data_IF_604418788837
#
_entry.id   IF_604418788837
#
_cell.length_a   1.000
_cell.length_b   1.000
_cell.length_c   1.000
_cell.angle_alpha   90.00
_cell.angle_beta   90.00
_cell.angle_gamma   90.00
#
_symmetry.space_group_name_H-M   'P 1'
#
loop_
_entity.id
_entity.type
_entity.pdbx_description
1 polymer ?
#
# COMPACT_ATOMS: atom_id res chain seq x y z
N UNK A 1 -6.64 -45.43 7.57
CA UNK A 1 -6.87 -43.28 7.63
C UNK A 1 -6.72 -43.59 5.77
N UNK A 2 -8.04 -43.61 4.76
CA UNK A 2 -7.60 -43.26 3.66
C UNK A 2 -7.55 -42.12 2.99
N UNK A 3 -6.81 -41.86 2.49
CA UNK A 3 -6.58 -40.25 1.46
C UNK A 3 -7.66 -39.75 0.85
N UNK A 4 -7.81 -38.82 0.84
CA UNK A 4 -9.07 -38.14 0.05
C UNK A 4 -8.63 -37.83 -1.60
N UNK A 5 -9.28 -38.60 -2.51
CA UNK A 5 -9.53 -38.34 -3.58
C UNK A 5 -9.46 -36.59 -4.01
N UNK A 6 -8.48 -36.23 -4.81
CA UNK A 6 -7.93 -34.69 -4.61
C UNK A 6 -8.24 -34.13 -6.21
N UNK A 7 -9.12 -33.25 -6.46
CA UNK A 7 -9.52 -32.39 -7.52
C UNK A 7 -8.09 -31.89 -8.08
N UNK A 8 -8.05 -31.92 -8.98
CA UNK A 8 -6.91 -31.50 -10.67
C UNK A 8 -7.31 -30.09 -10.90
N UNK A 9 -7.39 -29.21 -10.59
CA UNK A 9 -8.25 -27.95 -11.14
C UNK A 9 -7.26 -27.27 -12.12
N UNK A 10 -7.28 -26.48 -13.20
CA UNK A 10 -6.74 -25.71 -14.26
C UNK A 10 -6.36 -24.85 -13.79
N UNK A 11 -4.68 -24.01 -13.78
CA UNK A 11 -4.25 -23.23 -12.75
C UNK A 11 -4.82 -22.03 -13.56
N UNK A 12 -4.91 -20.79 -12.21
CA UNK A 12 -4.69 -19.14 -13.18
C UNK A 12 -3.42 -18.85 -13.48
N UNK A 13 -2.91 -18.68 -14.79
CA UNK A 13 -1.69 -18.96 -15.42
C UNK A 13 -1.39 -17.26 -15.43
N UNK A 14 -2.72 -16.36 -15.53
CA UNK A 14 -2.56 -14.69 -16.44
C UNK A 14 -4.16 -14.49 -15.48
N UNK A 15 -3.80 -13.03 -14.12
CA UNK A 15 -4.94 -13.40 -13.48
C UNK A 15 -5.63 -12.16 -14.23
N UNK A 16 -5.48 -11.66 -15.44
CA UNK A 16 -5.92 -11.20 -16.35
C UNK A 16 -6.85 -11.85 -17.83
N UNK A 17 -6.63 -13.49 -17.64
CA UNK A 17 -6.63 -13.89 -18.69
C UNK A 17 -7.11 -15.25 -18.47
N UNK A 18 -7.91 -15.69 -17.73
CA UNK A 18 -8.66 -17.14 -17.02
C UNK A 18 -9.27 -18.15 -17.88
N UNK A 19 -9.01 -17.90 -19.54
CA UNK A 19 -9.33 -18.94 -20.94
C UNK A 19 -7.86 -19.09 -21.11
N UNK A 20 -7.61 -20.46 -21.08
CA UNK A 20 -6.71 -21.22 -21.54
C UNK A 20 -6.67 -22.72 -22.60
N UNK A 21 -5.83 -23.00 -23.44
CA UNK A 21 -5.50 -23.83 -24.39
C UNK A 21 -5.68 -25.37 -23.61
N UNK A 22 -6.16 -26.01 -23.87
CA UNK A 22 -4.99 -27.44 -23.16
C UNK A 22 -4.17 -28.26 -24.67
N UNK A 23 -3.31 -27.73 -24.65
CA UNK A 23 -1.99 -28.32 -25.93
C UNK A 23 -1.65 -29.27 -26.05
N UNK A 24 -1.58 -30.07 -24.76
CA UNK A 24 -1.15 -31.59 -24.46
C UNK A 24 -1.87 -32.24 -23.17
N UNK A 25 -2.18 -33.48 -23.25
CA UNK A 25 -2.10 -34.39 -22.12
C UNK A 25 -0.95 -35.61 -22.21
N UNK A 26 -0.19 -35.47 -21.16
CA UNK A 26 0.76 -35.95 -20.92
C UNK A 26 0.66 -37.65 -20.45
N UNK A 27 -0.59 -38.12 -19.43
CA UNK A 27 -0.60 -38.92 -18.74
C UNK A 27 -2.29 -39.49 -19.25
N UNK A 28 -2.26 -40.84 -18.96
CA UNK A 28 -3.50 -41.84 -19.65
C UNK A 28 -4.43 -42.04 -18.45
N UNK A 29 -5.53 -42.39 -18.65
CA UNK A 29 -6.40 -42.91 -17.79
C UNK A 29 -6.18 -43.89 -16.96
N UNK A 30 -6.01 -43.78 -15.72
CA UNK A 30 -5.33 -44.55 -14.69
C UNK A 30 -4.55 -44.61 -14.23
N UNK A 31 -3.60 -43.97 -14.86
CA UNK A 31 -2.11 -43.98 -14.74
C UNK A 31 -1.82 -43.79 -13.67
N UNK A 32 -0.70 -44.51 -12.98
CA UNK A 32 -0.31 -43.92 -11.46
C UNK A 32 1.13 -42.95 -11.92
N UNK A 33 0.89 -41.80 -10.80
CA UNK A 33 1.73 -40.87 -11.17
C UNK A 33 2.76 -40.46 -9.83
N UNK A 34 3.63 -39.74 -9.84
CA UNK A 34 4.57 -39.18 -8.16
C UNK A 34 4.35 -37.41 -8.48
N UNK A 35 4.33 -37.45 -7.16
CA UNK A 35 4.05 -35.97 -6.98
C UNK A 35 5.09 -34.70 -7.66
N UNK A 36 4.96 -33.71 -8.55
CA UNK A 36 5.35 -33.58 -9.05
C UNK A 36 5.61 -33.55 -11.00
N UNK A 37 4.99 -34.77 -11.17
CA UNK A 37 4.78 -35.25 -12.65
C UNK A 37 4.15 -34.35 -13.59
N UNK A 38 4.52 -33.96 -14.31
CA UNK A 38 3.54 -33.75 -15.17
C UNK A 38 2.57 -34.27 -16.07
N UNK A 39 1.16 -33.29 -16.20
CA UNK A 39 0.08 -34.53 -16.31
C UNK A 39 -0.66 -33.58 -17.53
N UNK A 40 -0.70 -32.57 -18.32
CA UNK A 40 -1.00 -31.56 -19.02
C UNK A 40 -0.01 -30.82 -19.08
N UNK A 41 -0.11 -30.17 -20.53
CA UNK A 41 0.42 -28.65 -20.94
C UNK A 41 -0.66 -27.46 -21.44
N UNK A 42 -0.71 -26.50 -20.64
CA UNK A 42 -1.66 -25.68 -21.32
C UNK A 42 -1.11 -24.17 -21.63
N UNK A 43 -1.82 -23.77 -22.56
CA UNK A 43 -1.23 -22.26 -23.01
C UNK A 43 -2.16 -21.02 -23.21
N UNK A 44 -1.74 -20.02 -22.80
CA UNK A 44 -2.71 -18.79 -23.03
C UNK A 44 -2.13 -18.07 -24.10
N UNK A 45 -2.38 -17.06 -24.53
CA UNK A 45 -2.25 -15.88 -25.45
C UNK A 45 -0.69 -15.37 -25.01
N UNK A 46 -0.39 -15.75 -23.80
CA UNK A 46 1.41 -15.01 -23.51
C UNK A 46 2.40 -15.75 -23.64
N UNK A 47 1.85 -17.22 -22.29
CA UNK A 47 2.73 -18.04 -21.66
C UNK A 47 1.80 -19.40 -21.77
N UNK A 48 2.95 -20.31 -21.28
CA UNK A 48 2.52 -21.74 -21.44
C UNK A 48 2.79 -22.18 -20.05
N UNK A 49 1.97 -23.48 -19.50
CA UNK A 49 2.54 -23.53 -18.18
C UNK A 49 2.18 -25.45 -18.24
N UNK A 50 2.52 -26.01 -16.93
CA UNK A 50 2.40 -27.73 -16.58
C UNK A 50 1.48 -27.47 -15.82
N UNK A 51 0.44 -28.25 -15.60
CA UNK A 51 -0.32 -29.00 -14.59
C UNK A 51 0.67 -30.43 -13.96
N UNK A 52 0.88 -29.54 -12.73
CA UNK A 52 1.78 -30.78 -12.13
C UNK A 52 0.99 -31.87 -11.18
N UNK A 53 1.05 -33.21 -10.70
CA UNK A 53 0.51 -33.83 -9.64
C UNK A 53 0.84 -33.23 -8.45
N UNK A 54 0.03 -32.84 -7.57
CA UNK A 54 0.41 -32.08 -6.68
C UNK A 54 0.41 -33.36 -5.34
N UNK A 55 0.51 -34.72 -5.46
CA UNK A 55 0.85 -36.16 -5.02
C UNK A 55 1.00 -37.31 -5.42
N UNK A 56 1.37 -38.01 -4.98
CA UNK A 56 1.35 -39.39 -5.75
C UNK A 56 -0.01 -40.21 -5.77
N UNK A 57 -0.29 -40.43 -6.81
CA UNK A 57 -1.92 -41.54 -6.90
C UNK A 57 -1.98 -41.63 -8.04
N UNK A 58 -3.03 -42.50 -8.37
CA UNK A 58 -3.70 -42.90 -9.71
C UNK A 58 -4.50 -41.18 -10.20
N UNK A 59 -4.53 -41.30 -11.75
CA UNK A 59 -5.28 -39.99 -12.17
C UNK A 59 -6.10 -40.64 -13.03
N UNK A 60 -7.70 -39.68 -12.81
CA UNK A 60 -8.60 -39.39 -13.60
C UNK A 60 -9.47 -38.87 -14.10
N UNK A 61 -9.22 -38.31 -15.81
CA UNK A 61 -9.34 -37.57 -16.14
C UNK A 61 -11.13 -37.50 -16.69
N UNK A 62 -11.40 -35.81 -16.54
CA UNK A 62 -12.13 -35.73 -17.20
C UNK A 62 -12.29 -35.64 -18.81
N UNK A 63 -13.52 -35.73 -19.70
CA UNK A 63 -13.42 -36.63 -21.24
C UNK A 63 -13.07 -34.99 -21.78
N UNK A 64 -12.18 -34.62 -22.42
CA UNK A 64 -10.97 -33.47 -22.49
C UNK A 64 -10.16 -33.89 -23.59
N UNK A 65 -10.05 -33.16 -24.53
CA UNK A 65 -9.45 -33.09 -25.94
C UNK A 65 -7.66 -32.58 -26.02
N UNK A 66 -7.14 -32.63 -26.08
CA UNK A 66 -6.17 -31.32 -26.69
C UNK A 66 -6.64 -30.40 -27.77
N UNK A 67 -6.70 -29.06 -27.71
CA UNK A 67 -6.94 -27.78 -28.67
C UNK A 67 -8.24 -27.42 -27.35
N UNK A 68 -8.81 -28.13 -26.86
CA UNK A 68 -10.16 -27.50 -26.28
C UNK A 68 -9.84 -26.39 -24.96
N UNK A 69 -10.65 -25.49 -25.54
CA UNK A 69 -10.38 -23.94 -24.28
C UNK A 69 -10.99 -24.45 -23.25
N UNK A 70 -10.41 -24.00 -22.31
CA UNK A 70 -10.89 -24.47 -20.82
C UNK A 70 -10.52 -23.43 -19.77
N UNK A 71 -10.93 -23.49 -18.77
CA UNK A 71 -11.17 -21.72 -17.80
C UNK A 71 -10.44 -22.84 -16.43
N UNK A 72 -9.82 -21.63 -15.79
CA UNK A 72 -8.76 -21.46 -14.84
C UNK A 72 -9.95 -21.96 -13.69
N UNK A 73 -10.05 -22.48 -12.38
CA UNK A 73 -10.53 -23.23 -12.01
C UNK A 73 -11.74 -24.70 -11.70
N UNK A 74 -11.72 -24.95 -13.44
CA UNK A 74 -12.39 -26.08 -14.06
C UNK A 74 -11.59 -27.35 -13.62
N UNK A 75 -12.40 -28.41 -13.53
CA UNK A 75 -11.75 -29.90 -13.40
C UNK A 75 -11.11 -30.65 -14.43
N UNK A 76 -9.81 -30.69 -14.29
CA UNK A 76 -8.37 -31.71 -15.41
C UNK A 76 -9.09 -33.35 -15.41
N UNK A 77 -9.27 -33.17 -14.20
CA UNK A 77 -9.74 -34.79 -13.40
C UNK A 77 -9.35 -34.78 -11.51
N UNK A 78 -8.81 -35.67 -11.62
CA UNK A 78 -9.01 -36.22 -10.11
C UNK A 78 -7.52 -37.37 -9.63
N UNK A 79 -6.86 -37.29 -8.60
CA UNK A 79 -6.06 -37.89 -8.05
C UNK A 79 -6.90 -38.80 -6.96
N UNK A 80 -6.54 -40.05 -7.07
CA UNK A 80 -6.88 -41.14 -6.06
C UNK A 80 -5.96 -42.37 -5.65
N UNK A 81 -6.05 -42.10 -4.18
CA UNK A 81 -4.99 -43.30 -4.25
C UNK A 81 -5.19 -44.85 -4.80
N UNK A 82 -6.63 -44.62 -5.21
CA UNK A 82 -7.09 -46.41 -5.52
C UNK A 82 -7.43 -46.47 -6.88
N UNK A 83 -6.68 -47.56 -7.52
CA UNK A 83 -6.89 -47.63 -9.26
C UNK A 83 -7.97 -47.65 -10.15
N UNK A 84 -9.03 -47.84 -9.34
CA UNK A 84 -10.35 -48.28 -9.64
C UNK A 84 -11.16 -46.74 -9.01
N UNK A 85 -11.28 -46.09 -9.75
CA UNK A 85 -12.26 -44.58 -9.59
C UNK A 85 -13.67 -44.37 -10.50
N UNK A 86 -14.90 -44.46 -10.03
CA UNK A 86 -15.99 -44.61 -10.30
C UNK A 86 -16.52 -43.06 -10.59
N UNK A 87 -15.68 -41.80 -11.29
CA UNK A 87 -15.97 -40.64 -11.95
C UNK A 87 -17.57 -40.41 -12.13
N UNK A 88 -18.38 -41.26 -12.37
CA UNK A 88 -20.09 -41.09 -12.11
C UNK A 88 -20.31 -40.84 -11.40
N UNK A 89 -20.20 -42.06 -10.01
CA UNK A 89 -20.37 -41.80 -8.51
C UNK A 89 -20.35 -40.74 -8.16
N UNK A 90 -19.32 -40.23 -8.09
CA UNK A 90 -18.43 -39.00 -7.70
C UNK A 90 -19.01 -37.44 -7.95
N UNK A 91 -19.46 -37.74 -9.13
CA UNK A 91 -20.76 -36.33 -10.17
C UNK A 91 -21.75 -36.39 -9.75
N UNK A 92 -22.47 -37.98 -9.00
CA UNK A 92 -24.25 -37.99 -9.26
C UNK A 92 -24.09 -37.54 -7.58
N UNK A 93 -23.08 -38.19 -6.56
CA UNK A 93 -23.17 -37.49 -5.24
C UNK A 93 -23.00 -35.82 -5.28
N UNK A 94 -21.97 -35.27 -5.86
CA UNK A 94 -22.22 -34.19 -6.16
C UNK A 94 -23.78 -33.26 -6.54
N UNK A 95 -24.08 -34.03 -7.62
CA UNK A 95 -25.53 -33.14 -7.98
C UNK A 95 -26.44 -33.35 -6.93
N UNK A 96 -26.48 -34.92 -6.47
CA UNK A 96 -27.28 -35.26 -5.46
C UNK A 96 -27.35 -34.26 -3.97
N UNK A 97 -25.87 -33.55 -3.69
CA UNK A 97 -25.61 -32.56 -2.75
C UNK A 97 -26.46 -31.17 -3.08
N UNK A 98 -26.12 -31.11 -4.39
CA UNK A 98 -26.80 -30.09 -5.29
C UNK A 98 -28.34 -29.97 -5.30
N UNK A 99 -29.06 -31.13 -5.68
CA UNK A 99 -30.43 -31.37 -5.92
C UNK A 99 -30.91 -31.61 -4.04
N UNK A 100 -30.42 -32.17 -3.31
CA UNK A 100 -31.10 -32.34 -1.67
C UNK A 100 -31.57 -31.22 -0.97
N UNK A 101 -30.93 -29.90 -2.35
CA UNK A 101 -31.07 -28.64 -1.13
C UNK A 101 -31.82 -27.87 -2.35
N UNK A 102 -33.13 -27.99 -2.40
CA UNK A 102 -34.25 -27.61 -3.12
C UNK A 102 -35.33 -27.80 -2.10
N UNK A 103 -35.61 -27.17 -1.32
CA UNK A 103 -37.10 -26.63 -1.05
C UNK A 103 -37.31 -25.29 -1.61
N UNK A 104 -38.48 -24.71 -2.07
CA UNK A 104 -39.06 -24.02 -3.17
C UNK A 104 -38.40 -22.50 -2.96
N UNK A 105 -38.67 -22.14 -4.09
CA UNK A 105 -38.09 -20.54 -4.86
C UNK A 105 -38.37 -19.25 -3.95
N UNK A 106 -37.57 -18.87 -2.88
CA UNK A 106 -37.56 -18.13 -2.09
C UNK A 106 -36.58 -16.85 -3.59
N UNK A 107 -37.02 -16.23 -4.05
CA UNK A 107 -36.13 -14.94 -5.50
C UNK A 107 -34.60 -14.69 -4.40
N UNK A 108 -34.04 -15.69 -4.58
CA UNK A 108 -32.46 -15.52 -3.89
C UNK A 108 -32.14 -14.18 -4.44
N UNK A 109 -30.98 -13.58 -4.00
CA UNK A 109 -30.22 -12.85 -4.27
C UNK A 109 -28.60 -13.39 -4.98
N UNK A 110 -28.49 -13.05 -6.02
CA UNK A 110 -27.33 -13.56 -6.80
C UNK A 110 -25.99 -12.51 -6.48
N UNK A 111 -25.12 -13.17 -5.39
CA UNK A 111 -23.92 -12.74 -5.54
C UNK A 111 -22.86 -13.67 -5.64
N UNK A 112 -21.79 -12.47 -6.64
CA UNK A 112 -20.61 -13.11 -6.70
C UNK A 112 -20.09 -13.42 -5.24
N UNK A 113 -18.64 -14.43 -5.32
CA UNK A 113 -18.08 -15.06 -4.86
C UNK A 113 -17.55 -13.61 -3.30
N UNK A 114 -16.82 -12.70 -3.94
CA UNK A 114 -16.13 -11.52 -3.42
C UNK A 114 -17.48 -10.41 -3.11
N UNK A 115 -18.45 -10.47 -3.90
CA UNK A 115 -19.59 -10.11 -3.00
C UNK A 115 -20.54 -10.53 -1.77
N UNK A 116 -19.78 -11.74 -1.57
CA UNK A 116 -20.69 -12.52 -0.41
C UNK A 116 -20.39 -12.44 0.42
N UNK A 117 -18.69 -12.24 0.28
CA UNK A 117 -17.82 -12.13 1.43
C UNK A 117 -17.80 -10.74 2.10
N UNK A 118 -18.00 -10.08 1.27
CA UNK A 118 -18.22 -8.58 1.46
C UNK A 118 -19.28 -8.45 2.09
N UNK A 119 -20.96 -8.62 1.57
CA UNK A 119 -22.15 -8.90 2.37
C UNK A 119 -22.21 -10.00 3.69
N UNK A 120 -21.48 -10.75 3.94
CA UNK A 120 -20.90 -11.53 5.34
C UNK A 120 -19.85 -10.52 6.02
N UNK A 121 -19.21 -10.11 5.97
CA UNK A 121 -18.34 -9.06 6.62
C UNK A 121 -19.21 -8.30 6.83
N UNK A 122 -19.84 -7.31 6.49
CA UNK A 122 -20.56 -6.12 6.56
C UNK A 122 -21.71 -6.95 6.94
N UNK A 123 -22.38 -7.76 7.39
CA UNK A 123 -23.62 -8.07 8.20
C UNK A 123 -25.29 -7.96 6.95
N UNK A 124 -24.48 -7.77 6.19
CA UNK A 124 -26.22 -6.75 5.07
C UNK A 124 -27.45 -8.06 5.18
N UNK A 125 -28.27 -7.50 5.41
CA UNK A 125 -29.52 -8.56 5.17
C UNK A 125 -29.60 -8.44 3.64
N UNK A 126 -29.39 -10.16 3.03
CA UNK A 126 -29.65 -10.16 1.59
C UNK A 126 -31.17 -9.95 1.07
N UNK A 127 -31.51 -10.27 2.19
CA UNK A 127 -33.00 -9.80 1.27
C UNK A 127 -33.64 -8.04 0.97
N UNK A 128 -32.51 -7.29 1.73
CA UNK A 128 -32.94 -6.13 0.84
C UNK A 128 -32.17 -5.81 -0.28
N UNK A 129 -31.14 -6.41 -0.88
CA UNK A 129 -30.97 -6.42 -2.26
C UNK A 129 -31.37 -6.44 -3.66
N UNK A 130 -30.96 -5.99 -4.55
CA UNK A 130 -31.86 -6.18 -6.20
C UNK A 130 -31.97 -7.85 -6.51
N UNK A 131 -33.13 -8.64 -6.26
CA UNK A 131 -33.58 -9.85 -6.35
C UNK A 131 -33.48 -10.11 -8.13
N UNK A 132 -32.70 -10.94 -8.72
CA UNK A 132 -33.09 -11.64 -10.35
C UNK A 132 -31.80 -11.19 -10.65
N UNK A 133 -31.09 -10.32 -10.56
CA UNK A 133 -29.58 -10.07 -11.12
C UNK A 133 -28.56 -10.36 -10.19
N UNK A 134 -27.46 -10.59 -10.95
CA UNK A 134 -25.71 -10.85 -10.81
C UNK A 134 -25.11 -9.63 -9.61
N UNK A 135 -25.43 -9.51 -8.55
CA UNK A 135 -24.34 -8.61 -7.57
C UNK A 135 -22.91 -8.95 -7.46
N UNK A 136 -22.53 -7.67 -8.31
CA UNK A 136 -20.51 -8.29 -7.84
C UNK A 136 -20.32 -7.02 -6.69
N UNK A 137 -18.95 -7.44 -6.18
CA UNK A 137 -18.43 -6.47 -4.98
C UNK A 137 -18.96 -5.26 -5.43
N UNK A 138 -18.35 -4.45 -6.49
CA UNK A 138 -18.14 -3.42 -7.45
C UNK A 138 -19.81 -2.65 -7.18
N UNK A 139 -20.56 -3.43 -7.74
CA UNK A 139 -21.99 -2.84 -7.93
C UNK A 139 -22.83 -3.13 -5.68
N UNK A 140 -22.28 -3.92 -4.91
CA UNK A 140 -23.04 -4.08 -3.65
C UNK A 140 -22.28 -2.79 -2.92
N UNK A 141 -20.79 -2.27 -2.93
CA UNK A 141 -20.52 -1.39 -2.53
C UNK A 141 -20.99 -0.03 -3.35
N UNK A 142 -21.26 0.35 -4.45
CA UNK A 142 -21.97 1.00 -4.79
C UNK A 142 -23.43 1.28 -4.53
N UNK A 143 -24.41 0.42 -4.40
CA UNK A 143 -25.26 -0.32 -4.06
C UNK A 143 -25.60 0.51 -2.41
N UNK A 144 -24.38 -0.32 -1.43
CA UNK A 144 -23.86 0.59 0.17
C UNK A 144 -23.89 2.30 -0.04
N UNK A 145 -23.35 2.83 -1.13
CA UNK A 145 -23.31 4.24 -1.15
C UNK A 145 -24.25 5.33 -1.73
N UNK A 146 -25.34 4.45 -2.47
CA UNK A 146 -26.21 5.40 -2.96
C UNK A 146 -27.75 5.22 -2.43
N UNK A 147 -28.51 4.10 -1.46
CA UNK A 147 -29.25 3.73 -0.95
C UNK A 147 -29.51 4.44 0.67
N UNK A 148 -28.15 5.07 1.16
CA UNK A 148 -27.88 5.74 2.69
C UNK A 148 -28.80 4.46 4.10
N UNK A 149 -28.50 3.24 3.60
CA UNK A 149 -28.20 2.47 4.49
C UNK A 149 -27.01 2.55 5.37
N UNK A 150 -26.70 3.64 6.78
CA UNK A 150 -26.01 3.69 7.85
C UNK A 150 -25.81 2.88 8.50
N UNK A 151 -24.87 1.82 8.00
CA UNK A 151 -24.06 0.68 8.98
C UNK A 151 -22.74 1.21 8.99
N UNK A 152 -22.89 1.78 10.38
CA UNK A 152 -21.69 2.04 11.31
C UNK A 152 -20.62 1.11 11.24
N UNK A 153 -20.51 0.71 10.28
CA UNK A 153 -19.16 -0.46 10.08
C UNK A 153 -18.54 -0.72 11.49
N UNK A 154 -18.97 -1.07 12.08
CA UNK A 154 -18.12 -1.51 13.31
C UNK A 154 -16.82 -2.96 13.25
N UNK A 155 -16.37 -2.94 11.76
CA UNK A 155 -15.61 -3.64 11.64
C UNK A 155 -13.86 -3.51 11.90
N UNK A 156 -13.43 -3.24 12.96
CA UNK A 156 -12.02 -2.73 12.86
C UNK A 156 -11.36 -4.13 12.19
N UNK A 157 -10.98 -3.85 10.91
CA UNK A 157 -9.91 -4.52 10.21
C UNK A 157 -8.74 -4.78 11.90
N UNK A 158 -8.20 -5.53 12.06
CA UNK A 158 -6.64 -5.32 12.88
C UNK A 158 -6.09 -4.75 11.90
N UNK A 159 -5.92 -3.67 11.91
CA UNK A 159 -5.31 -2.89 11.84
C UNK A 159 -3.49 -2.57 12.47
N UNK A 160 -3.25 -2.64 11.76
CA UNK A 160 -2.01 -2.77 12.32
C UNK A 160 -1.85 -1.12 13.25
N UNK A 161 -1.58 -1.08 14.13
CA UNK A 161 -1.45 0.35 14.72
C UNK A 161 0.08 1.02 14.30
N UNK A 162 1.21 -0.15 13.97
CA UNK A 162 1.99 0.68 13.81
C UNK A 162 2.08 1.20 12.65
N UNK A 163 1.24 0.86 11.44
CA UNK A 163 1.68 0.71 9.69
C UNK A 163 0.92 2.42 10.25
N UNK A 164 1.83 2.91 8.96
CA UNK A 164 1.46 4.43 8.98
C UNK A 164 0.57 4.64 7.71
N UNK A 165 -0.30 6.17 7.28
CA UNK A 165 -0.73 6.71 6.32
C UNK A 165 0.07 7.35 5.80
N UNK A 166 0.20 7.42 4.48
CA UNK A 166 1.06 8.39 3.97
C UNK A 166 0.26 9.17 3.26
N UNK A 167 0.46 10.83 3.54
CA UNK A 167 -0.55 11.82 2.74
C UNK A 167 -0.09 12.58 1.91
N UNK A 168 -0.05 12.12 0.65
CA UNK A 168 0.68 12.79 -0.49
C UNK A 168 1.40 12.01 -1.78
N UNK A 169 0.62 11.87 -2.54
CA UNK A 169 1.46 10.83 -3.77
C UNK A 169 2.40 11.36 -5.06
N UNK A 170 2.76 12.43 -4.39
CA UNK A 170 3.55 13.82 -5.16
C UNK A 170 5.31 13.02 -5.13
N UNK A 171 6.14 14.37 -5.72
CA UNK A 171 7.27 13.37 -6.08
C UNK A 171 7.70 13.46 -4.70
N UNK A 172 7.69 13.94 -3.65
CA UNK A 172 8.12 14.11 -2.46
C UNK A 172 7.90 12.33 -1.71
N UNK A 173 6.32 12.41 -1.64
CA UNK A 173 5.72 11.37 -1.65
C UNK A 173 6.62 9.80 -1.79
N UNK A 174 6.90 9.97 -3.33
CA UNK A 174 8.23 9.04 -4.11
C UNK A 174 9.01 8.59 -3.18
N UNK A 175 9.65 9.58 -2.61
CA UNK A 175 11.16 9.28 -1.69
C UNK A 175 10.41 9.41 -0.51
N UNK A 176 9.43 9.33 0.02
CA UNK A 176 9.01 8.56 1.80
C UNK A 176 8.83 7.29 1.49
N UNK A 177 7.62 7.16 0.77
CA UNK A 177 7.63 5.90 0.64
C UNK A 177 8.72 4.65 0.45
N UNK A 178 10.06 4.93 -0.25
CA UNK A 178 11.08 4.58 -0.53
C UNK A 178 12.56 4.73 0.17
N UNK A 179 12.23 5.68 1.32
CA UNK A 179 12.68 6.08 2.80
C UNK A 179 11.70 5.14 3.93
N UNK A 180 10.68 5.00 3.86
CA UNK A 180 10.42 4.58 4.47
C UNK A 180 10.27 2.66 4.81
N UNK A 181 10.11 2.20 3.75
CA UNK A 181 10.80 0.84 3.20
C UNK A 181 12.22 0.81 3.65
N UNK A 182 13.44 1.50 3.37
CA UNK A 182 14.59 1.16 3.86
C UNK A 182 14.78 1.17 5.33
N UNK A 183 13.78 2.14 5.47
CA UNK A 183 14.14 2.02 7.32
C UNK A 183 13.71 1.44 7.96
N UNK A 184 12.67 0.67 7.52
CA UNK A 184 11.94 -1.10 8.04
C UNK A 184 11.06 -0.32 9.11
N UNK A 185 10.88 0.92 9.45
CA UNK A 185 10.05 0.92 11.05
C UNK A 185 9.17 0.85 11.02
N UNK A 186 8.51 1.30 9.83
CA UNK A 186 6.72 1.09 9.62
C UNK A 186 6.07 0.39 8.13
N UNK A 187 5.33 -0.09 8.34
CA UNK A 187 4.84 -0.86 7.19
C UNK A 187 3.52 0.12 6.19
N UNK A 188 3.37 0.55 5.30
CA UNK A 188 2.81 1.29 4.75
C UNK A 188 1.45 1.12 4.78
N UNK A 189 0.21 1.39 5.06
CA UNK A 189 -1.41 0.87 4.65
C UNK A 189 -2.07 1.63 3.62
N UNK A 190 -1.13 2.82 2.99
CA UNK A 190 -1.63 3.25 2.17
C UNK A 190 -1.18 4.80 1.90
N UNK A 191 -1.95 5.22 0.70
CA UNK A 191 -1.86 6.64 0.58
C UNK A 191 -3.30 7.67 0.58
N UNK A 192 -2.83 8.68 1.01
CA UNK A 192 -4.00 9.97 1.12
C UNK A 192 -3.86 11.19 0.21
N UNK A 193 -4.78 11.18 -1.03
CA UNK A 193 -4.09 11.96 -1.77
C UNK A 193 -5.24 12.54 -2.63
N UNK A 194 -5.97 13.74 -2.60
CA UNK A 194 -6.96 14.65 -2.57
C UNK A 194 -6.93 14.69 -4.19
N UNK A 195 -5.82 14.17 -5.70
CA UNK A 195 -5.54 15.19 -6.49
C UNK A 195 -5.44 13.34 -7.70
N UNK A 196 -4.56 12.53 -6.98
CA UNK A 196 -4.65 11.84 -7.22
C UNK A 196 -5.86 10.33 -7.57
N UNK A 197 -6.32 9.31 -8.48
CA UNK A 197 -7.31 8.54 -8.58
C UNK A 197 -7.30 7.64 -7.23
N UNK A 198 -8.48 7.31 -6.47
CA UNK A 198 -8.19 6.58 -5.88
C UNK A 198 -8.07 4.55 -6.64
N UNK A 199 -7.31 3.83 -5.91
CA UNK A 199 -6.73 2.38 -6.18
C UNK A 199 -5.83 2.85 -7.10
N UNK A 200 -5.26 4.00 -7.38
CA UNK A 200 -3.79 4.45 -8.55
C UNK A 200 -3.07 3.92 -7.67
N UNK A 201 -1.60 2.90 -7.82
CA UNK A 201 -0.56 2.70 -7.18
C UNK A 201 1.03 4.01 -7.40
N UNK A 202 1.12 4.28 -6.30
CA UNK A 202 2.02 4.87 -6.14
C UNK A 202 3.44 3.88 -6.03
N UNK A 203 4.23 4.02 -6.58
CA UNK A 203 5.86 2.71 -6.26
C UNK A 203 5.04 1.01 -5.59
N UNK A 204 3.55 1.20 -6.12
CA UNK A 204 2.94 -0.40 -5.51
C UNK A 204 2.24 0.13 -4.53
N UNK A 205 2.54 1.16 -3.80
CA UNK A 205 1.73 1.61 -2.58
C UNK A 205 -0.14 2.14 -3.30
N UNK A 206 -1.06 1.68 -2.84
CA UNK A 206 -2.80 2.57 -3.37
C UNK A 206 -2.82 3.37 -2.57
N UNK A 207 -3.36 4.25 -3.02
CA UNK A 207 -4.15 5.49 -2.86
C UNK A 207 -5.37 5.08 -2.38
N UNK A 208 -6.17 4.96 -0.97
CA UNK A 208 -6.86 4.37 -0.43
C UNK A 208 -8.04 5.42 -0.31
N UNK A 209 -7.58 6.47 0.10
CA UNK A 209 -8.70 7.89 0.31
C UNK A 209 -7.94 9.18 0.01
N UNK A 210 -9.04 10.08 0.76
CA UNK A 210 -8.84 11.56 0.56
C UNK A 210 -8.67 11.96 2.06
N UNK A 211 -8.55 13.66 1.81
CA UNK A 211 -8.59 14.31 3.48
C UNK A 211 -9.25 13.97 3.95
N UNK A 212 -10.74 14.23 3.60
CA UNK A 212 -11.46 14.22 4.33
C UNK A 212 -12.24 12.89 4.92
N UNK A 213 -12.00 11.66 4.54
CA UNK A 213 -11.91 10.35 4.94
C UNK A 213 -10.84 10.14 6.28
N UNK A 214 -9.74 10.78 6.40
CA UNK A 214 -9.11 10.77 7.89
C UNK A 214 -9.78 10.72 9.43
N UNK A 215 -11.00 11.18 9.36
CA UNK A 215 -11.85 10.36 10.99
C UNK A 215 -12.10 9.38 10.46
N UNK A 216 -12.54 8.58 9.24
CA UNK A 216 -13.06 7.56 9.40
C UNK A 216 -11.65 6.66 9.49
N UNK A 217 -10.43 6.69 9.33
CA UNK A 217 -9.56 5.74 9.15
C UNK A 217 -9.12 5.95 10.15
N UNK A 218 -9.07 6.97 11.12
CA UNK A 218 -8.84 6.95 12.57
C UNK A 218 -9.35 6.25 13.27
N UNK A 219 -10.93 6.14 13.34
CA UNK A 219 -12.19 4.99 13.91
C UNK A 219 -11.52 3.79 13.35
N UNK A 220 -11.34 3.41 12.07
CA UNK A 220 -10.46 2.23 11.88
C UNK A 220 -9.49 1.34 12.41
N UNK A 221 -8.71 2.31 13.45
CA UNK A 221 -7.60 1.63 14.34
C UNK A 221 -6.64 2.58 13.34
N UNK A 222 -6.31 3.06 12.55
CA UNK A 222 -5.32 3.84 12.08
C UNK A 222 -4.39 4.92 13.08
N UNK A 223 -3.51 5.12 13.61
CA UNK A 223 -2.90 6.03 14.58
C UNK A 223 -1.46 6.71 13.98
N UNK A 224 -0.83 6.01 13.07
CA UNK A 224 -0.17 6.81 12.82
C UNK A 224 -0.26 7.57 10.99
N UNK A 225 0.44 8.96 10.62
CA UNK A 225 -0.04 9.46 9.71
C UNK A 225 1.66 10.27 9.12
N UNK A 226 2.35 9.97 7.54
CA UNK A 226 3.27 10.63 7.79
C UNK A 226 2.68 11.76 6.25
N UNK A 227 3.63 12.78 6.67
CA UNK A 227 2.97 13.99 5.82
C UNK A 227 4.01 14.20 4.68
N UNK A 228 3.42 13.91 3.53
CA UNK A 228 4.38 13.90 2.49
C UNK A 228 4.40 15.00 1.29
N UNK A 229 3.33 16.08 1.70
CA UNK A 229 3.07 17.02 0.87
C UNK A 229 4.96 17.76 1.16
N UNK A 230 5.74 18.35 0.01
CA UNK A 230 7.14 19.29 0.86
C UNK A 230 6.48 20.52 0.58
N UNK A 231 5.91 21.20 0.37
CA UNK A 231 5.59 22.19 0.40
C UNK A 231 6.26 23.83 -0.11
N UNK A 232 7.30 23.19 -1.09
CA UNK A 232 8.50 23.66 -1.91
C UNK A 232 7.67 25.44 -2.54
N UNK A 233 6.62 25.49 -2.87
CA UNK A 233 5.92 26.44 -2.98
C UNK A 233 5.01 27.42 -2.50
N UNK A 234 4.46 26.60 -1.43
CA UNK A 234 3.28 26.92 -0.75
C UNK A 234 3.65 25.99 0.51
N UNK A 235 4.37 26.46 1.87
CA UNK A 235 4.26 25.89 2.89
C UNK A 235 3.10 25.70 3.45
N UNK A 236 1.93 26.55 3.73
CA UNK A 236 1.15 26.63 4.09
C UNK A 236 -0.15 24.75 3.41
N UNK A 237 0.40 24.49 2.18
CA UNK A 237 -0.15 23.28 2.03
C UNK A 237 0.18 21.73 2.45
N UNK A 238 1.65 22.02 3.56
CA UNK A 238 2.15 21.38 3.88
C UNK A 238 1.74 21.16 5.19
N UNK A 239 1.58 22.04 5.73
CA UNK A 239 1.28 22.60 7.45
C UNK A 239 -0.20 22.42 7.48
N UNK A 240 -1.48 22.57 6.68
CA UNK A 240 -2.33 22.06 6.36
C UNK A 240 -2.70 20.61 6.55
N UNK A 241 -1.91 19.56 6.03
CA UNK A 241 -2.11 18.23 6.18
C UNK A 241 -1.75 18.02 7.70
N UNK A 242 -0.82 18.28 8.14
CA UNK A 242 0.06 18.27 9.58
C UNK A 242 -1.75 18.86 10.82
N UNK A 243 -2.17 19.83 10.20
CA UNK A 243 -3.44 20.37 10.87
C UNK A 243 -4.38 19.52 10.84
N UNK A 244 -5.12 19.20 9.85
CA UNK A 244 -5.99 18.03 9.36
C UNK A 244 -5.65 16.61 10.19
N UNK A 245 -4.44 16.16 10.07
CA UNK A 245 -4.18 14.94 10.64
C UNK A 245 -4.28 14.98 11.93
N UNK A 246 -4.16 16.14 13.05
CA UNK A 246 -3.94 16.34 14.44
C UNK A 246 -5.40 16.54 14.81
N UNK A 247 -6.17 17.57 14.17
CA UNK A 247 -7.99 16.90 14.05
C UNK A 247 -8.41 16.12 14.03
N UNK A 248 -8.14 15.00 13.14
CA UNK A 248 -8.44 13.85 13.21
C UNK A 248 -7.64 12.79 14.62
N UNK A 249 -7.12 13.26 14.82
CA UNK A 249 -6.30 12.24 16.16
C UNK A 249 -4.70 11.62 15.76
N UNK A 250 -4.44 11.70 14.66
CA UNK A 250 -3.10 11.23 14.31
C UNK A 250 -1.82 11.82 14.77
N UNK A 251 -1.11 10.95 14.97
CA UNK A 251 0.15 11.27 15.82
C UNK A 251 1.73 11.21 14.39
N UNK A 252 2.14 12.12 14.46
CA UNK A 252 3.45 12.47 13.43
C UNK A 252 4.39 11.50 13.77
N UNK A 253 4.87 10.04 12.86
CA UNK A 253 6.09 9.65 13.37
C UNK A 253 7.30 10.25 12.86
N UNK A 254 8.50 10.28 13.41
CA UNK A 254 9.44 10.97 12.63
C UNK A 254 10.05 9.21 11.79
N UNK A 255 10.51 9.66 10.46
CA UNK A 255 11.26 8.78 9.82
C UNK A 255 12.98 8.80 9.06
N UNK A 256 13.34 8.16 9.29
CA UNK A 256 15.07 8.39 9.38
C UNK A 256 15.64 7.00 8.63
N UNK A 257 16.35 7.82 7.50
CA UNK A 257 16.76 6.38 6.47
C UNK A 257 18.03 5.94 7.64
N UNK A 258 18.33 4.52 7.00
CA UNK A 258 19.64 3.76 8.15
C UNK A 258 20.69 4.51 7.46
N UNK A 259 20.85 5.41 6.38
CA UNK A 259 22.17 6.06 6.23
C UNK A 259 22.19 7.85 6.64
N UNK A 260 21.29 8.17 7.39
CA UNK A 260 21.21 9.05 8.23
C UNK A 260 21.98 8.89 9.55
N UNK A 261 22.64 10.48 9.92
CA UNK A 261 23.46 10.22 11.21
C UNK A 261 23.17 10.72 12.06
N UNK A 262 22.62 10.32 13.37
CA UNK A 262 21.86 11.22 14.39
C UNK A 262 22.83 10.96 15.80
N UNK A 263 23.39 11.93 16.06
CA UNK A 263 24.05 11.57 17.82
C UNK A 263 22.77 11.75 18.66
N UNK A 264 23.77 10.78 19.52
CA UNK A 264 22.41 10.43 20.70
C UNK A 264 21.98 11.81 21.61
N UNK A 265 22.84 12.81 21.28
CA UNK A 265 22.62 13.63 21.85
C UNK A 265 21.82 14.81 21.97
N UNK A 266 21.11 14.83 20.18
CA UNK A 266 20.36 15.45 19.22
C UNK A 266 19.19 14.88 19.88
N UNK A 267 18.12 16.08 19.41
CA UNK A 267 16.58 15.75 19.63
C UNK A 267 15.78 16.19 18.66
N UNK A 268 14.65 15.15 17.96
CA UNK A 268 13.96 15.50 16.84
C UNK A 268 12.60 15.36 17.30
N UNK A 269 11.85 16.90 17.10
CA UNK A 269 10.48 16.65 16.89
C UNK A 269 9.63 16.02 16.04
N UNK A 270 8.33 15.56 16.40
CA UNK A 270 7.69 14.72 15.91
C UNK A 270 7.48 14.75 14.02
N UNK A 271 7.29 14.15 13.38
CA UNK A 271 7.20 14.04 11.81
C UNK A 271 8.62 14.98 11.23
N UNK A 272 9.24 14.85 11.91
CA UNK A 272 10.65 15.07 11.19
C UNK A 272 11.15 14.00 10.51
N UNK A 273 11.91 14.00 9.19
CA UNK A 273 11.90 13.53 7.93
C UNK A 273 13.61 13.82 8.07
N UNK A 274 13.95 12.34 8.08
CA UNK A 274 15.77 12.38 7.67
C UNK A 274 15.95 11.14 6.96
N UNK A 275 16.58 12.33 5.46
CA UNK A 275 16.73 11.71 4.52
C UNK A 275 17.87 10.76 3.98
N UNK A 276 18.49 10.06 2.96
CA UNK A 276 19.69 9.62 3.01
C UNK A 276 21.11 9.95 2.97
N UNK A 277 22.16 10.26 4.26
CA UNK A 277 23.40 10.96 4.55
C UNK A 277 22.78 12.32 5.17
N UNK A 278 21.76 13.01 5.98
CA UNK A 278 21.65 13.46 6.44
C UNK A 278 22.34 13.24 7.87
N UNK A 279 22.85 14.45 8.34
CA UNK A 279 23.68 14.58 9.82
C UNK A 279 23.16 15.34 10.42
N UNK A 280 22.80 14.95 11.18
CA UNK A 280 22.52 15.96 12.89
C UNK A 280 23.65 15.45 14.01
N UNK A 281 24.14 16.78 14.43
CA UNK A 281 25.32 16.72 15.08
C UNK A 281 25.02 17.04 16.64
N UNK A 282 25.41 17.01 17.44
CA UNK A 282 25.70 16.67 19.27
C UNK A 282 24.87 18.14 19.68
N UNK A 283 23.93 17.94 20.05
CA UNK A 283 22.48 18.64 21.04
C UNK A 283 21.87 19.89 20.05
N UNK A 284 22.14 19.65 18.81
CA UNK A 284 20.97 19.77 17.84
C UNK A 284 19.70 19.53 18.12
N UNK A 285 18.82 20.38 17.91
CA UNK A 285 17.33 20.33 17.91
C UNK A 285 16.78 20.33 16.96
N UNK A 286 15.46 19.45 16.25
CA UNK A 286 14.64 19.68 15.40
C UNK A 286 13.12 20.04 15.81
N UNK A 287 12.46 20.89 15.28
CA UNK A 287 11.30 21.35 15.70
C UNK A 287 10.18 20.14 14.72
N UNK A 288 8.69 20.52 14.89
CA UNK A 288 8.34 19.76 14.48
C UNK A 288 8.08 19.48 12.93
N UNK A 289 7.55 18.44 12.17
CA UNK A 289 7.85 17.96 11.03
C UNK A 289 8.78 18.89 10.21
N UNK A 290 10.28 19.07 10.75
CA UNK A 290 11.27 19.34 9.72
C UNK A 290 11.87 18.19 8.47
N UNK A 291 12.12 18.87 7.07
CA UNK A 291 12.71 18.02 6.63
C UNK A 291 14.04 18.46 6.35
N UNK A 292 15.24 17.38 6.21
CA UNK A 292 17.14 17.55 6.60
C UNK A 292 16.26 16.41 5.55
N UNK A 293 16.85 16.81 4.29
CA UNK A 293 17.18 16.32 2.88
C UNK A 293 18.52 15.76 2.69
N UNK A 294 18.61 14.71 1.54
CA UNK A 294 19.53 13.75 1.35
C UNK A 294 20.78 14.82 1.36
N UNK A 295 22.01 14.21 2.28
CA UNK A 295 23.23 14.93 2.37
C UNK A 295 23.33 16.46 2.84
N UNK A 296 21.87 16.61 3.68
CA UNK A 296 22.23 18.32 4.43
C UNK A 296 22.84 17.65 5.85
N UNK A 297 23.29 18.74 5.96
CA UNK A 297 23.89 18.52 7.54
C UNK A 297 23.54 20.07 8.32
N UNK A 298 23.37 19.30 10.05
CA UNK A 298 22.96 20.28 10.79
C UNK A 298 24.05 19.87 11.92
N UNK A 299 24.72 20.97 12.16
CA UNK A 299 25.73 20.71 12.69
C UNK A 299 25.78 20.80 14.72
N UNK A 300 26.38 20.69 15.61
CA UNK A 300 26.36 20.93 16.62
C UNK A 300 25.27 22.22 17.28
N UNK A 301 24.70 22.25 18.33
CA UNK A 301 23.85 23.13 19.28
C UNK A 301 23.07 24.18 18.01
N UNK A 302 22.54 23.15 16.71
CA UNK A 302 21.86 24.16 15.64
C UNK A 302 20.40 24.27 16.51
N UNK A 303 19.25 25.26 16.36
CA UNK A 303 18.18 25.39 16.72
C UNK A 303 17.43 25.46 15.31
N UNK A 304 16.89 24.32 14.95
CA UNK A 304 15.92 24.37 13.50
C UNK A 304 14.52 24.44 13.90
N UNK A 305 13.70 25.20 13.82
CA UNK A 305 12.20 25.56 13.94
C UNK A 305 11.42 24.92 13.45
N UNK A 306 9.82 24.73 13.53
CA UNK A 306 9.02 23.78 12.87
C UNK A 306 8.88 24.06 11.59
N UNK A 307 8.65 22.80 10.79
CA UNK A 307 8.47 22.97 9.32
C UNK A 307 9.39 23.27 8.39
N UNK A 308 10.47 23.92 9.01
CA UNK A 308 11.79 23.94 7.96
C UNK A 308 11.87 22.97 7.49
N UNK A 309 12.57 23.05 5.96
CA UNK A 309 13.27 22.41 5.02
C UNK A 309 14.60 22.57 4.38
N UNK A 310 15.51 21.86 4.83
CA UNK A 310 16.77 21.70 4.66
C UNK A 310 16.33 21.02 3.37
N UNK A 311 17.14 21.22 1.89
CA UNK A 311 17.07 21.07 0.81
C UNK A 311 18.68 20.35 0.75
N UNK A 312 18.60 19.67 -0.20
CA UNK A 312 19.42 18.48 -0.37
C UNK A 312 21.15 19.26 -0.55
N UNK A 313 22.00 18.79 0.12
CA UNK A 313 23.32 19.02 0.46
C UNK A 313 23.48 20.79 1.08
N UNK A 314 22.29 21.34 1.96
CA UNK A 314 22.31 22.43 2.44
C UNK A 314 23.25 22.31 3.65
N UNK A 315 23.73 23.31 4.43
CA UNK A 315 24.87 22.72 5.57
C UNK A 315 24.93 24.28 6.30
N UNK A 316 24.43 23.60 7.65
CA UNK A 316 24.40 24.43 8.91
C UNK A 316 25.71 24.24 9.36
N UNK A 317 26.45 24.99 9.58
CA UNK A 317 27.61 25.39 10.59
C UNK A 317 27.23 25.43 12.31
N UNK A 318 27.84 25.31 13.21
CA UNK A 318 27.69 25.43 14.64
C UNK A 318 26.78 26.15 15.36
N UNK A 319 26.13 25.63 16.22
CA UNK A 319 25.12 27.11 17.06
C UNK A 319 23.79 28.31 15.77
N UNK A 320 24.21 27.74 14.70
CA UNK A 320 22.99 28.04 13.57
C UNK A 320 21.60 27.77 14.32
N UNK A 321 20.79 29.00 14.27
CA UNK A 321 19.47 29.16 14.72
C UNK A 321 18.44 29.68 12.99
N UNK A 322 17.59 28.79 13.11
CA UNK A 322 16.20 28.74 11.76
C UNK A 322 15.06 29.18 12.51
N UNK A 323 14.65 30.03 11.73
CA UNK A 323 12.85 30.44 12.69
C UNK A 323 12.21 29.15 11.55
N UNK A 324 10.72 29.11 11.92
CA UNK A 324 9.70 28.12 11.55
C UNK A 324 9.46 28.62 10.28
N UNK A 325 9.01 26.99 9.10
CA UNK A 325 8.62 27.51 8.30
C UNK A 325 9.71 28.20 6.77
N UNK A 326 10.78 28.13 7.56
CA UNK A 326 11.58 28.44 6.16
C UNK A 326 12.25 27.70 5.39
N UNK A 327 12.59 27.87 4.29
CA UNK A 327 12.66 27.07 3.53
C UNK A 327 14.49 27.36 3.24
N UNK A 328 15.65 26.44 2.88
CA UNK A 328 17.30 26.39 2.60
C UNK A 328 17.11 25.38 1.44
N UNK A 329 17.55 26.58 0.78
CA UNK A 329 17.56 25.55 -0.51
C UNK A 329 18.85 24.58 -0.57
N UNK A 330 18.67 24.43 -2.08
CA UNK A 330 19.64 22.92 -2.58
C UNK A 330 21.62 23.40 -2.03
N UNK A 331 22.13 23.20 -1.58
CA UNK A 331 23.88 23.58 -1.68
C UNK A 331 24.05 24.83 -0.94
N UNK A 332 22.74 25.34 0.03
CA UNK A 332 23.33 26.73 1.11
C UNK A 332 24.24 26.41 1.73
N UNK A 333 24.96 27.50 2.55
CA UNK A 333 25.99 27.22 3.36
C UNK A 333 25.60 28.04 4.69
N UNK A 334 25.42 28.22 5.72
CA UNK A 334 25.57 29.17 6.71
C UNK A 334 26.58 29.20 7.87
N UNK A 335 27.53 30.33 8.21
CA UNK A 335 28.12 30.42 9.05
C UNK A 335 27.73 30.03 10.30
N UNK A 336 28.65 29.95 11.25
CA UNK A 336 28.74 29.65 12.44
C UNK A 336 27.82 30.93 13.51
N UNK A 337 26.59 30.04 14.38
CA UNK A 337 26.11 31.17 15.03
C UNK A 337 25.04 32.24 14.24
N UNK A 338 25.11 32.16 13.15
CA UNK A 338 23.69 32.66 12.07
C UNK A 338 22.48 32.66 12.68
N UNK A 339 21.70 33.40 12.90
CA UNK A 339 20.16 33.13 12.68
C UNK A 339 19.28 33.88 11.57
N UNK A 340 18.71 32.84 11.20
CA UNK A 340 17.79 32.74 9.91
C UNK A 340 16.36 33.37 10.85
N UNK A 341 15.83 34.27 10.42
CA UNK A 341 14.67 34.54 10.46
C UNK A 341 12.99 33.22 10.03
N UNK A 342 12.23 33.34 10.59
CA UNK A 342 10.47 32.45 10.26
C UNK A 342 10.81 33.03 8.92
N UNK A 343 10.02 32.02 7.82
CA UNK A 343 9.35 32.38 6.60
C UNK A 343 10.24 32.76 5.52
N UNK A 344 11.59 32.48 6.08
CA UNK A 344 12.15 33.18 4.49
C UNK A 344 12.74 32.19 3.52
N UNK A 345 12.86 31.97 2.52
CA UNK A 345 13.16 31.81 1.51
C UNK A 345 14.96 32.25 1.09
N UNK A 346 16.09 31.08 0.80
CA UNK A 346 17.01 30.65 0.79
C UNK A 346 17.21 30.04 -0.28
N UNK A 347 17.58 30.88 -1.62
CA UNK A 347 17.32 30.53 -2.53
C UNK A 347 18.89 29.24 -2.91
N UNK A 348 18.89 28.30 -3.88
CA UNK A 348 19.57 27.24 -4.07
C UNK A 348 21.52 27.55 -4.12
N UNK A 349 22.31 27.31 -3.73
CA UNK A 349 23.66 27.77 -3.83
C UNK A 349 24.19 28.85 -3.00
N UNK A 350 23.01 29.88 -2.34
CA UNK A 350 23.61 30.57 -1.32
C UNK A 350 24.48 30.38 -0.47
N UNK A 351 25.21 31.59 -0.12
CA UNK A 351 26.13 31.39 1.22
C UNK A 351 25.94 32.28 2.54
N UNK A 352 25.45 32.11 3.38
CA UNK A 352 24.89 33.27 4.32
C UNK A 352 26.08 33.62 5.78
N UNK A 353 26.62 34.66 5.70
CA UNK A 353 27.52 34.95 6.40
C UNK A 353 27.02 35.68 7.68
N UNK A 354 25.73 36.03 7.48
CA UNK A 354 24.96 37.04 8.76
C UNK A 354 24.04 36.71 8.84
N UNK A 355 23.24 36.98 10.20
CA UNK A 355 21.87 37.12 10.08
C UNK A 355 21.06 37.44 9.41
N UNK A 356 19.77 36.60 9.06
CA UNK A 356 18.88 37.12 7.90
C UNK A 356 17.33 37.39 8.73
N UNK A 357 16.73 38.50 8.64
CA UNK A 357 15.36 38.68 8.89
C UNK A 357 13.99 38.04 8.62
N UNK A 358 13.70 37.70 9.65
CA UNK A 358 12.03 37.32 8.70
C UNK A 358 11.13 37.35 7.48
N UNK A 359 10.92 36.78 7.03
CA UNK A 359 10.40 36.27 5.61
C UNK A 359 11.26 37.11 4.38
N UNK A 360 12.33 37.05 4.66
CA UNK A 360 13.67 37.54 3.75
C UNK A 360 13.91 36.34 2.37
N UNK A 361 13.52 37.04 1.04
CA UNK A 361 14.36 36.00 0.32
C UNK A 361 15.72 36.47 0.15
N UNK A 362 16.75 35.28 0.06
CA UNK A 362 17.90 35.46 -0.43
C UNK A 362 17.95 34.74 -1.44
N UNK A 363 18.62 35.64 -2.47
CA UNK A 363 18.43 35.24 -4.12
C UNK A 363 19.38 33.84 -3.95
N UNK A 364 19.92 33.20 -5.39
CA UNK A 364 20.09 31.83 -5.35
C UNK A 364 21.33 32.27 -5.85
N UNK A 365 22.57 31.59 -5.47
CA UNK A 365 23.89 31.77 -5.78
C UNK A 365 24.89 33.09 -5.35
N UNK A 366 23.77 33.84 -4.07
CA UNK A 366 24.25 34.98 -3.96
C UNK A 366 24.97 34.50 -2.13
N UNK A 367 25.92 35.80 -1.90
CA UNK A 367 26.55 35.51 -0.56
C UNK A 367 25.68 36.76 -0.17
N UNK A 368 25.04 36.48 1.64
CA UNK A 368 24.56 37.25 2.56
C UNK A 368 25.55 37.97 3.73
N UNK A 369 25.49 38.94 4.23
CA UNK A 369 24.97 40.19 2.83
C UNK A 369 24.99 40.24 1.79
N UNK A 370 24.55 40.91 0.62
CA UNK A 370 25.18 40.96 -0.71
C UNK A 370 26.35 41.71 -0.67
#
# INVERSE_FOLDING_TARGET
MDEPIKPILFPLINANEPEMTLASIEVQQGQLVQAGQVLAVVETTKTTAEIIAESAGYVFLNHLQAGVIVRAGEHFGYLSPEPNLDLQSLRVNQEISKIGAMEKPSMDVRLTEPARRLAEQLQIDLNLLPKGEWITEQRLRRWLEEEGLGIEMTISPSVDPAAVLIFGGGGHGKSLIELIRASGQHAIAGIIDDIKPLGSLILGVPVIGRSQDLPRFYQNGYRLMINAVGGIGDISQRVSVFERGRSAGFSFPTVIHPTAFVEGSAALGEGAQLFPHAYLGSDARLGFGVIINTGAIVSHDCEVGDYVNLSPGAILAGEVKVGEATLIGMGVTVNLRVKIGAHCRIGNGATIKQDVPDRTIVRAGTIWPP
#
